data_IF_186944527824
#
_entry.id   IF_186944527824
#
_cell.length_a   1.000
_cell.length_b   1.000
_cell.length_c   1.000
_cell.angle_alpha   90.00
_cell.angle_beta   90.00
_cell.angle_gamma   90.00
#
_symmetry.space_group_name_H-M   'P 1'
#
loop_
_entity.id
_entity.type
_entity.pdbx_description
1 polymer ?
#
# COMPACT_ATOMS: atom_id res chain seq x y z
N UNK A 1 17.47 -18.15 9.94
CA UNK A 1 17.65 -17.16 8.02
C UNK A 1 16.44 -16.76 8.17
N UNK A 2 16.29 -15.75 7.61
CA UNK A 2 15.26 -15.19 6.84
C UNK A 2 15.06 -15.27 5.72
N UNK A 3 13.78 -15.35 4.89
CA UNK A 3 12.97 -15.62 3.64
C UNK A 3 13.37 -14.69 2.95
N UNK A 4 13.54 -13.67 3.48
CA UNK A 4 14.45 -12.50 2.60
C UNK A 4 15.52 -12.46 2.43
N UNK A 5 16.52 -12.90 2.70
CA UNK A 5 18.08 -13.01 2.75
C UNK A 5 18.32 -12.60 0.89
N UNK A 6 18.82 -11.84 0.43
CA UNK A 6 19.18 -11.93 -1.01
C UNK A 6 20.77 -12.45 -0.92
N UNK A 7 21.03 -13.68 -2.28
CA UNK A 7 22.24 -13.41 -3.02
C UNK A 7 22.34 -13.36 -4.12
N UNK A 8 24.14 -13.13 -4.47
CA UNK A 8 24.06 -12.92 -5.99
C UNK A 8 23.73 -14.17 -6.64
N UNK A 9 23.20 -13.84 -7.95
CA UNK A 9 23.26 -14.84 -9.15
C UNK A 9 24.18 -14.45 -10.27
N UNK A 10 24.45 -13.21 -10.16
CA UNK A 10 25.03 -12.83 -11.30
C UNK A 10 25.88 -11.32 -11.21
N UNK A 11 27.35 -12.00 -11.43
CA UNK A 11 28.00 -10.82 -10.64
C UNK A 11 27.43 -9.53 -11.33
N UNK A 12 28.33 -7.91 -11.25
CA UNK A 12 28.39 -6.53 -11.74
C UNK A 12 29.18 -7.36 -12.85
N UNK A 13 28.83 -6.42 -14.35
CA UNK A 13 29.84 -6.29 -15.46
C UNK A 13 30.18 -4.81 -15.54
N UNK A 14 30.90 -5.22 -16.28
CA UNK A 14 31.53 -2.92 -17.06
C UNK A 14 30.01 -2.17 -16.99
N UNK A 15 29.08 -2.68 -17.60
CA UNK A 15 27.69 -2.00 -18.13
C UNK A 15 26.55 -2.15 -17.08
N UNK A 16 26.37 -3.31 -16.45
CA UNK A 16 25.29 -3.76 -15.52
C UNK A 16 25.48 -3.78 -14.25
N UNK A 17 25.40 -3.58 -12.95
CA UNK A 17 24.29 -3.93 -11.92
C UNK A 17 24.58 -5.46 -11.43
N UNK A 18 25.02 -5.89 -10.45
CA UNK A 18 24.63 -7.26 -9.76
C UNK A 18 23.80 -7.66 -9.39
N UNK A 19 22.93 -8.60 -10.44
CA UNK A 19 21.85 -9.37 -9.62
C UNK A 19 21.94 -10.05 -8.80
N UNK A 20 21.06 -9.78 -7.49
CA UNK A 20 20.98 -10.60 -6.57
C UNK A 20 19.34 -10.47 -6.62
N UNK A 21 19.19 -11.89 -5.82
CA UNK A 21 17.67 -12.60 -5.74
C UNK A 21 17.67 -13.25 -4.02
N UNK A 22 16.30 -13.60 -4.20
CA UNK A 22 16.19 -14.06 -2.88
C UNK A 22 17.06 -15.46 -2.57
N UNK A 23 18.03 -16.25 -1.56
CA UNK A 23 18.90 -16.60 -1.75
C UNK A 23 18.71 -18.69 -1.54
N UNK A 24 16.79 -18.43 -1.23
CA UNK A 24 16.44 -19.46 -1.49
C UNK A 24 16.25 -19.89 -3.26
N UNK A 25 15.80 -19.24 -4.06
CA UNK A 25 15.69 -19.16 -5.62
C UNK A 25 17.85 -19.50 -6.21
N UNK A 26 18.46 -18.67 -5.44
CA UNK A 26 20.14 -18.78 -5.89
C UNK A 26 19.78 -20.48 -5.26
N UNK A 27 19.49 -20.73 -4.03
CA UNK A 27 19.88 -22.53 -3.81
C UNK A 27 19.35 -22.94 -5.09
N UNK A 28 18.13 -23.26 -5.09
CA UNK A 28 17.17 -24.05 -5.90
C UNK A 28 17.18 -23.14 -7.50
N UNK A 29 17.90 -23.35 -8.51
CA UNK A 29 17.88 -22.77 -9.53
C UNK A 29 17.00 -23.42 -10.40
N UNK A 30 16.44 -24.63 -10.28
CA UNK A 30 15.40 -25.66 -10.52
C UNK A 30 13.89 -25.24 -10.67
N UNK A 31 13.70 -24.32 -9.95
CA UNK A 31 12.32 -23.17 -9.58
C UNK A 31 12.62 -21.60 -10.56
N UNK A 32 13.75 -21.66 -11.23
CA UNK A 32 13.79 -20.40 -12.16
C UNK A 32 13.46 -20.99 -13.71
N UNK A 33 12.52 -20.51 -14.65
CA UNK A 33 12.05 -21.61 -15.91
C UNK A 33 12.90 -20.74 -16.64
N UNK A 34 13.96 -19.45 -16.34
CA UNK A 34 14.53 -18.85 -17.65
C UNK A 34 15.75 -18.43 -17.11
N UNK A 35 16.27 -17.21 -17.28
CA UNK A 35 17.97 -16.74 -17.10
C UNK A 35 17.50 -15.15 -16.73
N UNK A 36 18.47 -14.93 -15.57
CA UNK A 36 18.25 -13.78 -14.86
C UNK A 36 18.97 -12.64 -15.46
N UNK A 37 18.34 -11.56 -16.10
CA UNK A 37 19.14 -10.61 -16.86
C UNK A 37 18.24 -8.98 -16.76
N UNK A 38 18.92 -8.25 -16.93
CA UNK A 38 18.78 -6.98 -16.63
C UNK A 38 18.59 -6.12 -18.10
N UNK A 39 17.52 -5.57 -18.05
CA UNK A 39 17.13 -5.02 -19.19
C UNK A 39 16.41 -4.00 -19.17
N UNK A 40 17.27 -2.71 -19.63
CA UNK A 40 16.97 -1.57 -19.82
C UNK A 40 15.18 -0.99 -20.84
N UNK A 41 14.28 -0.67 -19.88
CA UNK A 41 12.80 0.19 -19.65
C UNK A 41 13.07 1.36 -19.80
N UNK A 42 11.77 1.73 -20.10
CA UNK A 42 11.31 3.50 -20.15
C UNK A 42 12.12 3.96 -18.92
N UNK A 43 11.82 2.98 -17.75
CA UNK A 43 11.90 3.48 -16.49
C UNK A 43 13.21 2.87 -15.83
N UNK A 44 14.40 2.82 -16.78
CA UNK A 44 16.03 2.14 -16.54
C UNK A 44 15.60 0.79 -16.33
N UNK A 45 17.00 0.31 -15.48
CA UNK A 45 17.59 -1.03 -15.92
C UNK A 45 16.16 -1.48 -14.84
N UNK A 46 15.94 -2.97 -15.32
CA UNK A 46 14.96 -3.66 -14.66
C UNK A 46 15.49 -5.49 -14.76
N UNK A 47 15.03 -5.65 -13.81
CA UNK A 47 15.28 -6.98 -13.74
C UNK A 47 14.56 -7.79 -14.49
N UNK A 48 14.68 -8.93 -15.14
CA UNK A 48 13.67 -9.51 -16.26
C UNK A 48 14.04 -11.04 -15.93
N UNK A 49 13.50 -12.26 -16.23
CA UNK A 49 13.32 -13.49 -16.40
C UNK A 49 13.36 -14.13 -17.60
N UNK A 50 14.33 -13.41 -18.61
CA UNK A 50 14.51 -13.94 -20.00
C UNK A 50 14.13 -15.96 -20.22
N UNK A 51 13.36 -16.24 -21.26
CA UNK A 51 13.11 -17.65 -21.57
C UNK A 51 14.36 -18.42 -22.12
N UNK A 52 14.32 -19.25 -21.61
CA UNK A 52 15.82 -20.01 -22.57
C UNK A 52 15.54 -20.40 -24.10
N UNK A 53 15.87 -20.32 -24.59
CA UNK A 53 15.95 -20.73 -26.10
C UNK A 53 15.64 -22.48 -26.58
N UNK A 54 14.46 -22.76 -27.01
CA UNK A 54 13.95 -23.89 -27.10
C UNK A 54 13.69 -24.46 -25.94
N UNK A 55 13.53 -24.35 -25.09
CA UNK A 55 12.85 -24.66 -23.88
C UNK A 55 11.21 -24.66 -23.67
N UNK A 56 10.38 -25.98 -23.80
CA UNK A 56 9.04 -25.45 -23.85
C UNK A 56 8.36 -25.48 -22.23
N UNK A 57 7.90 -24.19 -21.78
CA UNK A 57 7.84 -23.91 -20.58
C UNK A 57 6.62 -24.33 -19.64
N UNK A 58 5.57 -24.94 -20.74
CA UNK A 58 5.18 -26.46 -20.21
C UNK A 58 5.35 -27.63 -19.63
N UNK A 59 6.65 -28.32 -20.26
CA UNK A 59 7.25 -29.29 -19.58
C UNK A 59 7.97 -28.46 -18.42
N UNK A 60 8.31 -27.52 -18.31
CA UNK A 60 9.54 -27.10 -17.33
C UNK A 60 9.26 -26.95 -16.09
N UNK A 61 7.50 -26.27 -16.18
CA UNK A 61 6.50 -26.04 -14.89
C UNK A 61 5.95 -27.18 -14.66
N UNK A 62 5.41 -28.33 -14.95
CA UNK A 62 5.24 -29.47 -14.43
C UNK A 62 6.54 -29.90 -14.16
N UNK A 63 7.52 -30.20 -14.48
CA UNK A 63 8.85 -30.29 -13.66
C UNK A 63 9.25 -29.73 -12.31
N UNK A 64 8.76 -28.33 -12.25
CA UNK A 64 9.54 -27.43 -11.07
C UNK A 64 8.11 -27.91 -10.34
N UNK A 65 6.88 -27.79 -10.20
CA UNK A 65 5.56 -28.34 -9.57
C UNK A 65 5.65 -29.47 -8.75
N UNK A 66 6.52 -30.93 -9.58
CA UNK A 66 7.11 -32.37 -8.94
C UNK A 66 7.75 -32.16 -7.88
N UNK A 67 8.47 -30.70 -7.98
CA UNK A 67 9.53 -30.80 -6.47
C UNK A 67 9.38 -29.91 -5.18
N UNK A 68 7.65 -29.39 -5.18
CA UNK A 68 7.34 -29.08 -4.59
C UNK A 68 7.06 -30.00 -3.42
N UNK A 69 7.03 -29.81 -1.72
CA UNK A 69 7.08 -30.71 -0.99
C UNK A 69 4.69 -31.13 -1.31
N UNK A 70 4.57 -32.65 -1.12
CA UNK A 70 3.37 -33.02 -0.89
C UNK A 70 3.01 -32.24 0.43
N UNK A 71 1.38 -32.07 -0.04
CA UNK A 71 0.58 -32.07 1.83
C UNK A 71 0.62 -30.60 2.38
N UNK A 72 1.47 -29.82 2.13
CA UNK A 72 1.59 -28.66 2.78
C UNK A 72 0.88 -27.81 3.05
N UNK A 73 -0.42 -28.08 1.83
CA UNK A 73 -2.11 -27.24 1.85
C UNK A 73 -3.31 -28.28 1.65
N UNK A 74 -4.31 -28.33 3.28
CA UNK A 74 -4.62 -29.34 3.46
C UNK A 74 -6.17 -29.02 2.86
N UNK A 75 -6.63 -27.94 2.37
CA UNK A 75 -7.47 -27.96 1.56
C UNK A 75 -8.39 -27.24 2.21
N UNK A 76 -8.39 -27.05 3.57
CA UNK A 76 -9.14 -26.37 5.03
C UNK A 76 -9.07 -25.14 4.65
N UNK A 77 -10.39 -23.96 4.69
CA UNK A 77 -10.31 -22.78 4.60
C UNK A 77 -9.63 -22.63 5.84
N UNK A 78 -8.71 -21.56 5.85
CA UNK A 78 -7.81 -20.75 7.16
C UNK A 78 -9.38 -20.11 7.49
N UNK A 79 -9.39 -20.44 9.01
CA UNK A 79 -10.59 -19.85 9.36
C UNK A 79 -10.04 -17.84 9.46
N UNK A 80 -10.86 -17.42 8.89
CA UNK A 80 -10.68 -16.24 8.36
C UNK A 80 -11.87 -15.22 9.89
N UNK A 81 -10.89 -15.29 10.47
CA UNK A 81 -11.04 -14.40 11.82
C UNK A 81 -11.85 -13.51 11.47
N UNK A 82 -12.86 -13.07 11.69
CA UNK A 82 -13.67 -11.60 11.34
C UNK A 82 -13.47 -11.03 12.17
N UNK A 83 -12.42 -11.02 13.29
CA UNK A 83 -12.46 -9.82 14.08
C UNK A 83 -11.10 -8.93 13.54
N UNK A 84 -10.23 -9.95 12.54
CA UNK A 84 -9.24 -9.10 12.25
C UNK A 84 -9.18 -7.71 11.10
N UNK A 85 -10.45 -7.70 11.30
CA UNK A 85 -10.84 -6.56 10.26
C UNK A 85 -10.34 -5.15 11.08
N UNK A 86 -10.40 -5.27 12.21
CA UNK A 86 -9.86 -4.15 13.19
C UNK A 86 -8.23 -4.49 13.76
N UNK A 87 -7.58 -3.74 12.76
CA UNK A 87 -6.24 -4.24 13.20
C UNK A 87 -5.14 -5.47 13.77
N UNK A 88 -4.98 -6.41 12.45
CA UNK A 88 -3.88 -7.23 12.58
C UNK A 88 -2.94 -7.14 11.89
N UNK A 89 -2.69 -5.73 11.39
CA UNK A 89 -1.34 -5.14 11.32
C UNK A 89 -1.08 -3.87 12.55
N UNK A 90 -1.12 -4.58 14.04
CA UNK A 90 -0.58 -4.16 14.79
C UNK A 90 0.93 -4.63 15.26
N UNK A 91 1.87 -3.63 14.67
CA UNK A 91 3.14 -3.46 15.23
C UNK A 91 3.03 -2.96 17.09
N UNK A 92 3.50 -4.60 17.53
CA UNK A 92 3.54 -4.30 18.79
C UNK A 92 4.70 -3.23 19.84
N UNK A 93 3.91 -2.55 20.40
CA UNK A 93 4.78 -1.22 20.98
C UNK A 93 3.94 -0.08 20.41
N UNK A 94 3.93 0.05 19.20
CA UNK A 94 3.00 1.65 19.11
C UNK A 94 2.23 1.96 19.73
N UNK A 95 1.68 2.72 19.52
CA UNK A 95 0.28 3.40 20.46
C UNK A 95 -1.04 3.03 19.32
N UNK A 96 -2.37 2.60 20.14
CA UNK A 96 -3.02 1.85 19.61
C UNK A 96 -3.88 2.87 18.64
N UNK A 97 -3.66 4.06 18.40
CA UNK A 97 -3.87 4.77 17.07
C UNK A 97 -3.22 4.34 16.00
N UNK A 98 -2.16 4.10 15.57
CA UNK A 98 -0.75 3.80 14.20
C UNK A 98 -1.47 2.55 13.41
N UNK A 99 -1.99 2.74 12.49
CA UNK A 99 -2.34 1.24 11.68
C UNK A 99 -1.11 1.34 10.57
N UNK A 100 0.15 1.02 11.34
CA UNK A 100 1.30 0.72 10.71
C UNK A 100 1.39 -0.90 10.11
N UNK A 101 1.37 -0.96 8.89
CA UNK A 101 1.18 -2.06 7.80
C UNK A 101 2.98 -1.52 7.47
N UNK A 102 3.37 -2.81 7.37
CA UNK A 102 4.18 -3.38 6.73
C UNK A 102 4.85 -2.31 5.37
N UNK A 103 6.17 -1.71 5.28
CA UNK A 103 6.81 -0.50 4.73
C UNK A 103 6.05 0.70 5.08
N UNK A 104 5.57 1.00 6.04
CA UNK A 104 4.88 2.48 6.94
C UNK A 104 5.67 3.34 7.40
N UNK A 105 6.10 4.29 6.82
CA UNK A 105 7.08 5.01 7.55
C UNK A 105 6.37 5.95 9.03
N UNK A 106 7.16 5.94 9.72
CA UNK A 106 6.40 6.44 11.12
C UNK A 106 8.41 7.73 11.89
N UNK A 107 7.55 8.43 12.49
CA UNK A 107 8.42 9.50 12.86
C UNK A 107 8.28 8.97 14.29
N UNK A 108 9.73 8.97 15.29
CA UNK A 108 9.66 9.22 16.38
C UNK A 108 10.91 10.12 17.07
N UNK A 109 10.17 11.06 18.23
CA UNK A 109 11.07 12.22 18.55
C UNK A 109 12.27 11.40 19.26
N UNK A 110 12.35 10.80 19.65
CA UNK A 110 13.66 10.35 20.33
C UNK A 110 14.35 9.52 19.10
N UNK A 111 13.75 8.81 17.97
CA UNK A 111 14.44 7.61 17.62
C UNK A 111 14.42 8.01 15.88
N UNK A 112 14.00 9.08 15.60
CA UNK A 112 13.92 9.80 14.02
C UNK A 112 13.23 9.24 13.17
N UNK A 113 13.65 9.12 12.12
CA UNK A 113 12.16 8.26 10.69
C UNK A 113 12.65 6.75 10.96
N UNK A 114 11.72 6.29 11.20
CA UNK A 114 11.45 4.64 11.07
C UNK A 114 10.69 3.99 9.88
N UNK A 115 10.72 2.90 9.80
CA UNK A 115 9.90 2.53 8.54
C UNK A 115 10.09 0.36 9.28
N UNK A 116 8.64 0.12 9.03
CA UNK A 116 8.10 -1.24 9.57
C UNK A 116 8.51 -2.35 8.65
N UNK A 117 9.76 -2.78 8.94
CA UNK A 117 10.29 -4.05 8.38
C UNK A 117 10.18 -5.31 9.11
N UNK A 118 9.65 -6.03 8.45
CA UNK A 118 9.02 -7.79 9.02
C UNK A 118 8.54 -7.13 10.53
N UNK A 119 7.28 -6.39 9.98
CA UNK A 119 6.87 -6.30 11.28
C UNK A 119 7.25 -5.51 12.50
N UNK A 120 8.68 -4.54 12.36
CA UNK A 120 9.32 -4.29 13.24
C UNK A 120 9.73 -2.76 13.06
N UNK A 121 9.63 -2.44 14.38
CA UNK A 121 10.09 -0.84 13.72
C UNK A 121 11.84 -0.53 13.23
N UNK A 122 11.99 -0.33 12.37
CA UNK A 122 13.85 -0.28 11.99
C UNK A 122 14.04 1.33 11.55
N UNK A 123 15.17 1.90 12.39
CA UNK A 123 15.65 3.14 12.39
C UNK A 123 16.30 3.53 10.87
N UNK A 124 15.97 4.29 10.02
CA UNK A 124 15.90 4.94 8.85
C UNK A 124 17.57 5.42 8.91
N UNK A 125 18.60 5.48 8.41
CA UNK A 125 19.85 5.60 8.98
C UNK A 125 19.89 6.77 7.64
N UNK A 126 20.34 8.13 7.90
CA UNK A 126 20.71 9.72 6.89
C UNK A 126 22.07 9.00 6.01
N UNK A 127 22.26 9.16 4.65
CA UNK A 127 23.62 8.72 4.13
C UNK A 127 23.98 9.78 4.09
N UNK A 128 25.73 9.75 5.20
CA UNK A 128 26.41 10.63 4.90
C UNK A 128 27.52 10.31 4.06
N UNK A 129 27.37 11.54 2.74
CA UNK A 129 27.99 11.99 1.50
C UNK A 129 27.39 11.19 -0.05
N UNK A 130 27.78 10.99 -0.71
CA UNK A 130 27.41 10.76 -2.31
C UNK A 130 27.18 9.48 -2.71
N UNK A 131 28.34 8.55 -1.55
CA UNK A 131 28.10 6.68 -1.62
C UNK A 131 27.86 5.97 -0.36
N UNK A 132 27.12 6.82 0.31
CA UNK A 132 26.80 6.04 1.77
C UNK A 132 25.67 4.65 1.43
N UNK A 133 25.26 4.54 2.36
CA UNK A 133 23.97 3.43 2.36
C UNK A 133 22.69 4.59 3.69
N UNK A 134 21.39 4.43 3.19
CA UNK A 134 20.77 5.43 3.47
C UNK A 134 19.64 6.40 2.79
N UNK A 135 18.86 6.99 3.60
CA UNK A 135 18.21 8.49 2.52
C UNK A 135 19.04 9.33 2.65
N UNK A 136 18.77 10.18 1.39
CA UNK A 136 19.55 11.87 1.53
C UNK A 136 18.59 12.46 2.38
N UNK A 137 19.09 13.36 3.35
CA UNK A 137 18.59 14.56 3.96
C UNK A 137 17.75 14.97 3.41
N UNK A 138 17.14 15.37 2.24
CA UNK A 138 16.01 15.81 1.49
C UNK A 138 14.91 14.80 1.48
N UNK A 139 15.37 13.76 1.23
CA UNK A 139 14.08 12.49 1.09
C UNK A 139 13.80 11.99 2.79
N UNK A 140 14.45 12.03 3.45
CA UNK A 140 14.07 12.21 5.18
C UNK A 140 12.59 13.16 5.37
N UNK A 141 13.66 14.62 4.70
CA UNK A 141 12.53 16.11 5.39
C UNK A 141 11.49 15.67 4.27
N UNK A 142 11.37 14.95 3.25
CA UNK A 142 9.96 14.73 2.43
C UNK A 142 9.30 13.62 3.04
N UNK A 143 9.94 12.46 3.04
CA UNK A 143 9.09 11.88 4.06
C UNK A 143 8.67 12.21 5.35
N UNK A 144 9.44 12.86 6.09
CA UNK A 144 9.07 13.28 8.06
C UNK A 144 7.77 14.57 7.50
N UNK A 145 7.64 15.00 6.27
CA UNK A 145 6.42 16.02 6.22
C UNK A 145 5.25 15.48 5.59
N UNK A 146 5.44 13.88 4.38
CA UNK A 146 4.58 13.22 3.95
C UNK A 146 3.56 12.74 5.24
N UNK A 147 4.34 11.88 6.32
CA UNK A 147 3.64 11.33 7.69
C UNK A 147 2.58 11.83 8.32
N UNK A 148 2.88 13.69 8.96
CA UNK A 148 1.33 13.88 9.02
C UNK A 148 0.22 14.08 7.96
N UNK A 149 0.47 14.03 7.12
CA UNK A 149 -0.32 14.23 5.87
C UNK A 149 -1.43 13.07 6.07
N UNK A 150 -0.48 12.07 5.46
CA UNK A 150 -1.20 10.08 5.60
C UNK A 150 -2.07 9.95 6.52
N UNK A 151 -1.67 10.38 7.88
CA UNK A 151 -2.28 10.26 9.30
C UNK A 151 -3.46 10.60 9.49
N UNK A 152 -3.16 12.28 8.81
CA UNK A 152 -4.65 13.32 8.77
C UNK A 152 -5.67 12.45 7.44
N UNK A 153 -5.05 12.20 6.34
CA UNK A 153 -6.07 11.53 6.00
C UNK A 153 -6.55 10.74 6.03
N UNK A 154 -6.10 9.21 6.73
CA UNK A 154 -6.63 8.65 7.28
C UNK A 154 -7.38 8.50 8.87
N UNK A 155 -6.55 9.73 9.19
CA UNK A 155 -8.17 10.13 10.51
C UNK A 155 -9.42 10.71 9.46
N UNK A 156 -9.24 11.46 8.61
CA UNK A 156 -10.90 12.45 7.88
C UNK A 156 -11.50 11.01 7.54
N UNK A 157 -11.02 10.19 6.87
CA UNK A 157 -11.73 9.06 5.96
C UNK A 157 -12.19 8.19 7.24
N UNK A 158 -11.91 7.46 8.81
CA UNK A 158 -11.94 6.96 9.30
C UNK A 158 -12.89 7.63 10.34
N UNK A 159 -12.73 8.67 10.32
CA UNK A 159 -13.98 9.70 11.22
C UNK A 159 -15.33 9.48 9.88
N UNK A 160 -14.97 9.93 9.15
CA UNK A 160 -16.40 9.79 7.71
C UNK A 160 -17.39 8.64 7.57
N UNK A 161 -16.40 7.22 7.71
CA UNK A 161 -16.82 5.95 7.84
C UNK A 161 -17.79 5.86 9.10
N UNK A 162 -17.26 6.38 10.05
CA UNK A 162 -17.67 5.94 11.74
C UNK A 162 -18.91 7.04 11.91
N UNK A 163 -19.15 8.31 10.70
CA UNK A 163 -20.06 9.31 10.79
C UNK A 163 -19.50 10.51 12.29
N UNK A 164 -18.41 10.24 12.17
CA UNK A 164 -17.92 11.50 13.77
C UNK A 164 -17.40 12.68 12.84
N UNK A 165 -17.50 13.69 13.89
CA UNK A 165 -16.39 14.86 13.26
C UNK A 165 -15.50 14.82 12.32
N UNK A 166 -15.24 15.51 11.34
CA UNK A 166 -13.65 15.40 10.76
C UNK A 166 -13.12 16.40 10.60
N UNK A 167 -14.14 17.50 10.59
CA UNK A 167 -13.49 19.13 10.58
C UNK A 167 -12.50 19.34 11.05
N UNK A 168 -12.00 19.05 12.25
CA UNK A 168 -10.59 19.35 12.84
C UNK A 168 -9.30 18.43 12.27
N UNK A 169 -9.35 17.48 11.98
CA UNK A 169 -8.47 16.52 11.02
C UNK A 169 -8.60 17.00 9.57
N UNK A 170 -9.55 17.59 9.01
CA UNK A 170 -9.39 18.13 7.39
C UNK A 170 -8.80 19.69 8.11
N UNK A 171 -8.52 20.18 9.15
CA UNK A 171 -7.73 21.58 9.44
C UNK A 171 -6.41 20.85 9.77
N UNK A 172 -6.24 19.99 10.39
CA UNK A 172 -4.94 19.29 10.41
C UNK A 172 -4.08 19.10 9.51
N UNK A 173 -4.88 18.35 8.13
CA UNK A 173 -4.27 17.65 6.95
C UNK A 173 -3.68 18.98 6.14
N UNK A 174 -5.02 20.16 6.06
CA UNK A 174 -4.62 21.49 5.06
C UNK A 174 -3.57 22.05 5.95
N UNK A 175 -3.19 22.11 7.41
CA UNK A 175 -1.48 22.35 7.66
C UNK A 175 -0.43 21.61 7.24
N UNK A 176 -0.74 20.57 7.58
CA UNK A 176 0.10 19.57 7.01
C UNK A 176 0.54 20.02 5.64
N UNK A 177 -0.43 19.93 4.61
CA UNK A 177 -0.30 19.66 3.10
C UNK A 177 0.47 21.09 3.32
N UNK A 178 -0.31 22.27 3.50
CA UNK A 178 0.28 23.68 3.03
C UNK A 178 1.81 23.53 3.34
N UNK A 179 2.47 23.10 4.71
CA UNK A 179 3.70 23.03 5.08
C UNK A 179 4.49 22.52 4.22
N UNK A 180 3.92 21.52 3.28
CA UNK A 180 4.74 20.35 2.74
C UNK A 180 4.84 21.17 1.14
N UNK A 181 3.80 21.66 0.48
CA UNK A 181 4.01 22.47 -0.85
C UNK A 181 4.74 23.80 -0.77
N UNK A 182 5.05 24.32 0.89
CA UNK A 182 5.93 25.31 0.41
C UNK A 182 7.51 25.00 0.99
N UNK A 183 7.44 24.17 1.03
CA UNK A 183 8.65 23.75 1.30
C UNK A 183 8.99 22.47 0.13
N UNK A 184 8.54 22.24 -0.58
CA UNK A 184 8.98 21.13 -1.30
C UNK A 184 7.91 21.61 -2.99
N UNK A 185 7.38 22.14 -2.96
CA UNK A 185 6.30 21.93 -3.85
C UNK A 185 5.27 20.89 -4.42
N UNK A 186 4.29 20.79 -5.42
CA UNK A 186 3.04 19.83 -5.05
C UNK A 186 3.65 18.19 -4.69
N UNK A 187 2.82 17.76 -3.80
CA UNK A 187 3.10 16.25 -3.85
C UNK A 187 3.34 15.22 -4.97
N UNK A 188 2.29 15.45 -5.72
CA UNK A 188 2.62 14.86 -7.13
C UNK A 188 3.09 15.39 -8.34
N UNK A 189 4.44 16.23 -8.33
CA UNK A 189 5.13 17.50 -8.49
C UNK A 189 6.28 15.91 -9.55
N UNK A 190 5.49 16.43 -11.31
CA UNK A 190 6.07 14.93 -12.24
C UNK A 190 7.49 16.01 -13.09
N UNK A 191 8.16 15.51 -13.30
CA UNK A 191 9.02 15.77 -14.52
C UNK A 191 9.12 14.64 -15.56
N UNK A 192 8.91 15.15 -16.62
CA UNK A 192 8.73 14.44 -17.70
C UNK A 192 10.10 14.78 -19.13
N UNK A 193 10.94 13.63 -18.88
CA UNK A 193 11.73 14.10 -19.95
C UNK A 193 11.67 12.96 -21.27
N UNK A 194 11.84 13.34 -22.20
CA UNK A 194 11.33 12.57 -23.74
C UNK A 194 13.56 12.48 -24.17
N UNK A 195 13.67 11.21 -23.99
CA UNK A 195 15.18 10.82 -24.98
C UNK A 195 15.15 10.35 -26.06
N UNK A 196 15.18 10.62 -27.17
CA UNK A 196 15.35 9.65 -28.19
C UNK A 196 16.79 9.23 -28.46
N UNK A 197 16.51 7.85 -28.69
CA UNK A 197 17.80 6.91 -29.12
C UNK A 197 18.22 6.96 -30.40
N UNK A 198 19.70 7.59 -30.46
CA UNK A 198 20.19 8.03 -32.00
C UNK A 198 20.31 6.85 -32.64
N UNK A 199 20.93 5.62 -32.20
CA UNK A 199 20.59 4.55 -33.09
C UNK A 199 19.78 3.80 -33.78
N UNK A 200 18.60 3.61 -32.83
CA UNK A 200 16.99 3.09 -33.16
C UNK A 200 16.23 4.06 -33.84
N UNK A 201 16.69 5.22 -33.36
CA UNK A 201 15.40 6.37 -33.12
C UNK A 201 14.48 5.95 -32.33
N UNK A 202 14.11 4.71 -31.27
CA UNK A 202 13.00 5.13 -30.19
C UNK A 202 12.93 5.77 -29.55
N UNK A 203 11.93 6.77 -29.41
CA UNK A 203 11.45 7.53 -28.73
C UNK A 203 10.88 7.70 -26.85
N UNK A 204 12.18 7.63 -26.15
CA UNK A 204 11.41 6.87 -24.72
C UNK A 204 11.23 8.47 -23.95
N UNK A 205 9.93 8.40 -22.78
CA UNK A 205 9.30 9.38 -22.15
C UNK A 205 9.21 8.59 -20.66
N UNK A 206 10.37 9.10 -19.87
CA UNK A 206 10.56 8.82 -18.45
C UNK A 206 9.34 9.96 -17.48
N UNK A 207 9.29 9.12 -16.86
CA UNK A 207 8.17 10.09 -15.95
C UNK A 207 8.77 9.63 -13.82
N UNK A 208 9.17 11.21 -13.61
CA UNK A 208 10.26 11.33 -12.42
C UNK A 208 9.10 12.26 -11.07
N UNK A 209 8.75 11.28 -10.24
CA UNK A 209 8.49 11.82 -9.52
C UNK A 209 8.72 12.24 -7.58
N UNK A 210 9.78 13.20 -7.72
CA UNK A 210 10.76 13.59 -6.86
C UNK A 210 10.19 13.74 -5.11
N UNK A 211 9.07 13.72 -5.01
CA UNK A 211 8.38 14.17 -4.00
C UNK A 211 8.18 12.63 -3.50
N UNK A 212 7.24 11.94 -3.91
CA UNK A 212 6.77 10.73 -4.11
C UNK A 212 7.63 9.39 -3.82
N UNK A 213 8.86 9.74 -4.82
CA UNK A 213 9.61 9.09 -4.93
C UNK A 213 9.83 7.96 -4.15
N UNK A 214 10.91 9.05 -2.65
CA UNK A 214 11.45 8.61 -1.29
C UNK A 214 10.31 8.13 -0.68
N UNK A 215 8.53 8.02 -0.49
CA UNK A 215 7.64 7.14 0.11
C UNK A 215 7.29 6.04 -0.91
N UNK A 216 7.44 5.73 -1.56
CA UNK A 216 7.06 4.57 -2.53
C UNK A 216 6.73 3.18 -1.49
N UNK A 217 7.42 2.93 -0.60
CA UNK A 217 7.38 1.69 0.36
C UNK A 217 6.55 2.08 1.26
N UNK A 218 5.80 2.97 1.37
CA UNK A 218 4.47 3.14 2.49
C UNK A 218 3.59 2.60 2.06
N UNK A 219 2.54 1.88 2.51
CA UNK A 219 1.38 1.59 1.79
C UNK A 219 0.46 2.35 1.08
N UNK A 220 0.53 3.45 2.01
CA UNK A 220 -0.20 4.64 1.87
C UNK A 220 -0.13 5.75 1.09
N UNK A 221 1.37 5.61 0.04
CA UNK A 221 2.36 6.50 -0.57
C UNK A 221 1.07 7.07 -2.05
N UNK A 222 -0.47 6.56 -2.04
CA UNK A 222 -1.09 6.31 -3.56
C UNK A 222 -1.96 7.28 -2.94
N UNK A 223 -3.01 6.95 -1.63
CA UNK A 223 -3.56 8.13 -0.46
C UNK A 223 -3.24 9.17 -0.83
N UNK A 224 -1.71 9.50 0.11
CA UNK A 224 -1.45 10.72 -0.06
C UNK A 224 -1.36 11.53 -1.61
N UNK A 225 -0.56 10.43 -2.92
CA UNK A 225 -1.04 10.95 -3.72
C UNK A 225 -2.40 11.52 -3.83
N UNK A 226 -3.62 10.87 -3.77
CA UNK A 226 -4.84 11.36 -4.12
C UNK A 226 -5.70 12.82 -3.35
N UNK A 227 -5.03 13.11 -2.82
CA UNK A 227 -5.20 14.12 -2.00
C UNK A 227 -5.05 15.76 -3.11
N UNK A 228 -4.55 15.77 -3.80
CA UNK A 228 -4.40 16.58 -4.90
C UNK A 228 -4.41 16.43 -6.05
N UNK A 229 -5.12 17.65 -6.74
CA UNK A 229 -5.67 17.75 -7.92
C UNK A 229 -4.08 18.27 -9.06
N UNK A 230 -3.52 17.82 -9.42
CA UNK A 230 -2.11 18.20 -10.06
C UNK A 230 -2.07 18.28 -11.77
N UNK A 231 -1.86 19.48 -12.04
CA UNK A 231 -1.67 19.96 -13.00
C UNK A 231 -0.26 19.79 -13.76
N UNK A 232 0.15 18.95 -14.78
CA UNK A 232 1.57 19.10 -15.08
C UNK A 232 1.93 19.98 -16.06
N UNK A 233 0.85 20.57 -17.11
CA UNK A 233 1.32 21.62 -17.80
C UNK A 233 1.67 22.66 -16.75
N UNK A 234 1.11 23.39 -15.81
CA UNK A 234 1.43 24.72 -15.13
C UNK A 234 2.53 24.14 -13.77
N UNK A 235 2.71 23.15 -13.63
CA UNK A 235 3.23 22.58 -12.30
C UNK A 235 2.68 22.86 -10.80
N UNK A 236 1.37 23.09 -11.01
CA UNK A 236 0.46 23.71 -10.32
C UNK A 236 -0.39 21.96 -9.37
N UNK A 237 -0.73 22.05 -8.28
CA UNK A 237 -1.70 21.41 -7.59
C UNK A 237 -2.71 22.14 -6.90
N UNK A 238 -3.81 21.77 -6.76
CA UNK A 238 -5.00 22.35 -6.02
C UNK A 238 -5.64 20.90 -5.01
N UNK A 239 -5.73 21.90 -3.89
CA UNK A 239 -6.65 20.70 -2.81
C UNK A 239 -7.75 19.69 -3.16
N UNK A 240 -7.26 18.82 -3.15
CA UNK A 240 -8.98 17.67 -3.49
C UNK A 240 -10.03 17.92 -2.79
N UNK A 241 -10.80 17.06 -3.08
CA UNK A 241 -12.44 17.26 -2.12
C UNK A 241 -12.51 16.72 -0.77
N UNK A 242 -11.26 15.92 -0.67
CA UNK A 242 -11.33 15.63 0.84
C UNK A 242 -11.15 16.46 1.73
N UNK A 243 -10.21 18.11 1.21
CA UNK A 243 -10.17 18.97 1.84
C UNK A 243 -11.53 20.20 2.57
N UNK A 244 -12.48 19.54 1.92
CA UNK A 244 -13.81 20.32 1.88
C UNK A 244 -14.79 19.55 2.36
N UNK A 245 -15.01 18.46 1.45
CA UNK A 245 -16.11 17.67 0.99
C UNK A 245 -16.13 15.89 2.02
N UNK A 246 -16.96 15.64 2.06
CA UNK A 246 -17.15 14.49 2.41
C UNK A 246 -17.15 13.04 1.14
N UNK A 247 -15.97 12.45 1.77
CA UNK A 247 -15.98 11.56 0.34
C UNK A 247 -16.02 10.12 0.42
N UNK A 248 -16.35 9.66 1.68
CA UNK A 248 -17.05 8.60 1.76
C UNK A 248 -18.25 8.64 2.33
N UNK A 249 -19.37 8.17 1.67
CA UNK A 249 -20.57 7.78 1.90
C UNK A 249 -21.05 7.48 3.17
N UNK A 250 -21.71 7.77 4.03
CA UNK A 250 -22.20 6.67 4.82
C UNK A 250 -23.06 5.62 4.52
N UNK A 251 -22.99 4.60 5.03
CA UNK A 251 -23.77 3.08 4.59
C UNK A 251 -25.14 3.67 4.52
N UNK A 252 -25.54 3.23 3.67
CA UNK A 252 -27.30 3.09 3.11
C UNK A 252 -27.90 2.94 4.25
N UNK A 253 -29.38 3.58 4.58
CA UNK A 253 -29.92 2.78 5.83
C UNK A 253 -30.33 1.82 5.05
N UNK A 254 -30.50 0.98 5.86
CA UNK A 254 -31.25 -0.66 5.13
C UNK A 254 -32.57 -0.78 4.43
N UNK A 255 -33.20 -0.76 3.36
CA UNK A 255 -34.46 -1.61 2.85
C UNK A 255 -34.72 -1.93 3.45
N UNK A 256 -36.03 -2.16 4.16
CA UNK A 256 -36.82 -3.33 5.15
C UNK A 256 -38.15 -3.32 3.99
N UNK A 257 -38.21 -3.92 3.68
CA UNK A 257 -39.36 -5.00 2.66
C UNK A 257 -40.13 -5.86 3.10
N UNK A 258 -39.05 -6.97 4.22
CA UNK A 258 -39.79 -8.07 4.86
C UNK A 258 -39.40 -8.60 6.03
N UNK A 259 -39.96 -9.32 6.41
CA UNK A 259 -39.67 -10.07 7.89
C UNK A 259 -37.81 -10.51 7.62
N UNK A 260 -37.43 -10.86 6.84
CA UNK A 260 -35.98 -11.46 6.63
C UNK A 260 -35.05 -9.93 6.62
N UNK A 261 -35.62 -9.17 5.74
CA UNK A 261 -34.73 -7.79 5.85
C UNK A 261 -34.48 -6.92 7.34
N UNK A 262 -35.88 -7.26 8.22
CA UNK A 262 -35.60 -6.69 9.41
C UNK A 262 -34.76 -7.73 10.28
N UNK A 263 -34.57 -9.43 9.97
CA UNK A 263 -33.95 -10.08 10.78
C UNK A 263 -32.72 -9.65 10.61
N UNK A 264 -31.77 -9.56 9.18
CA UNK A 264 -30.39 -9.09 8.92
C UNK A 264 -30.63 -7.93 9.52
N UNK A 265 -30.75 -6.71 9.87
CA UNK A 265 -30.64 -5.35 10.54
C UNK A 265 -30.77 -5.73 11.72
N UNK A 266 -31.58 -6.29 12.50
CA UNK A 266 -30.98 -6.56 14.10
C UNK A 266 -29.92 -7.64 14.39
N UNK A 267 -29.78 -8.53 13.43
CA UNK A 267 -28.61 -9.11 13.37
C UNK A 267 -27.45 -8.58 13.64
N UNK A 268 -27.44 -7.21 12.48
CA UNK A 268 -26.55 -6.22 12.33
C UNK A 268 -26.46 -5.52 13.14
N UNK A 269 -26.91 -5.47 13.82
CA UNK A 269 -27.00 -4.21 14.91
C UNK A 269 -26.78 -4.76 16.14
N UNK A 270 -27.14 -6.06 16.74
CA UNK A 270 -27.23 -6.43 18.20
C UNK A 270 -26.85 -7.75 18.24
N UNK A 271 -26.16 -8.39 17.21
CA UNK A 271 -25.80 -9.65 17.01
C UNK A 271 -26.65 -10.81 17.64
N UNK A 272 -27.60 -10.42 18.10
CA UNK A 272 -28.72 -11.56 18.16
C UNK A 272 -30.75 -11.31 18.06
N UNK A 273 -31.01 -12.46 17.47
CA UNK A 273 -32.05 -12.24 17.40
C UNK A 273 -33.21 -11.33 18.48
N UNK A 274 -34.06 -10.32 17.68
CA UNK A 274 -34.77 -9.75 18.74
C UNK A 274 -36.22 -9.39 17.93
N UNK A 275 -36.79 -10.30 18.24
CA UNK A 275 -38.56 -10.31 17.79
C UNK A 275 -39.23 -8.91 17.86
N UNK A 276 -38.96 -8.27 18.80
CA UNK A 276 -39.55 -7.39 19.23
C UNK A 276 -38.80 -6.06 17.92
N UNK A 277 -38.19 -5.78 17.93
CA UNK A 277 -37.15 -5.15 17.27
C UNK A 277 -37.86 -5.45 15.99
N UNK A 278 -37.72 -6.57 15.83
CA UNK A 278 -37.99 -6.81 13.97
C UNK A 278 -39.64 -6.34 13.83
N UNK A 279 -40.18 -6.47 14.49
CA UNK A 279 -41.56 -6.29 14.66
C UNK A 279 -42.24 -4.93 14.54
N UNK A 280 -41.31 -4.58 15.12
CA UNK A 280 -41.10 -2.37 15.10
C UNK A 280 -40.72 -2.55 13.58
N UNK A 281 -40.07 -3.08 13.35
CA UNK A 281 -39.05 -2.66 11.78
C UNK A 281 -39.96 -2.85 10.84
N UNK A 282 -40.99 -3.96 11.04
CA UNK A 282 -41.81 -4.17 9.81
C UNK A 282 -43.26 -3.95 10.02
N UNK A 283 -43.51 -2.93 11.16
CA UNK A 283 -44.72 -2.56 11.51
C UNK A 283 -45.94 -3.43 11.90
N UNK A 284 -45.40 -4.83 12.11
CA UNK A 284 -46.63 -5.80 12.37
C UNK A 284 -46.40 -6.02 13.87
N UNK A 285 -47.30 -7.09 14.86
CA UNK A 285 -47.31 -7.54 15.92
C UNK A 285 -45.71 -8.87 15.95
N UNK A 286 -45.69 -9.57 17.10
CA UNK A 286 -44.68 -9.70 16.98
C UNK A 286 -44.68 -11.18 16.63
N UNK A 287 -46.04 -11.99 16.78
CA UNK A 287 -47.16 -13.06 16.68
C UNK A 287 -47.16 -12.65 14.65
N UNK A 288 -47.54 -11.84 14.24
CA UNK A 288 -47.41 -12.22 12.76
C UNK A 288 -45.87 -12.42 12.18
N UNK A 289 -44.76 -11.67 12.87
CA UNK A 289 -43.55 -11.84 12.26
C UNK A 289 -43.12 -13.48 12.29
N UNK A 290 -43.13 -14.32 13.48
CA UNK A 290 -43.60 -15.43 13.43
C UNK A 290 -44.20 -16.22 12.01
N UNK A 291 -45.05 -16.55 11.79
CA UNK A 291 -45.72 -16.94 10.87
C UNK A 291 -46.04 -16.54 9.51
N UNK A 292 -45.25 -15.25 9.12
CA UNK A 292 -45.08 -14.64 7.68
C UNK A 292 -44.17 -15.47 7.16
#
# INVERSE_FOLDING_TARGET
>A
MGWLDLDEVRGATVDEGAIRVNRWVVRHPGFVLGTHVLTSGPFGETYTCLPRDGQNLGTALDAAIRLLPEALYDGKPTEIDLDLDDDGDRVVGLPVDRHAREGSFLFDQSRGLMQIIEGEPVTITMRKGRTGEGLSEKHIRIIAKLIPIRDAVREVLKAQELDRPWKDAQVRLRIAWSSFVRDFGPINHTTVAITEDPESGEVRETHRRPNLQPFLDDPDCWLVASIEDYDLETDTARPGPIFSERVIAPPAPPVITSAADALAVVLNERGHVDLDHIAELVHQSPDAVIVG
#
